data_IF_381759580793
#
_entry.id   IF_381759580793
#
_cell.length_a   1.000
_cell.length_b   1.000
_cell.length_c   1.000
_cell.angle_alpha   90.00
_cell.angle_beta   90.00
_cell.angle_gamma   90.00
#
_symmetry.space_group_name_H-M   'P 1'
#
loop_
_entity.id
_entity.type
_entity.pdbx_description
1 polymer ?
#
# COMPACT_ATOMS: atom_id res chain seq x y z
N UNK A 1 -18.56 3.56 0.12
CA UNK A 1 -18.14 2.67 0.88
C UNK A 1 -16.99 3.71 2.00
N UNK A 2 -17.82 3.27 2.98
CA UNK A 2 -16.26 3.93 4.44
C UNK A 2 -15.38 2.58 4.39
N UNK A 3 -14.70 2.87 4.11
CA UNK A 3 -13.27 2.15 4.26
C UNK A 3 -12.78 1.67 6.12
N UNK A 4 -12.45 0.79 6.12
CA UNK A 4 -11.98 0.14 7.54
C UNK A 4 -10.54 -0.06 7.69
N UNK A 5 -9.91 -0.21 6.63
CA UNK A 5 -8.49 -0.67 6.63
C UNK A 5 -7.68 -0.33 5.69
N UNK A 6 -6.17 0.16 5.73
CA UNK A 6 -5.52 0.47 4.38
C UNK A 6 -4.42 -0.50 4.46
N UNK A 7 -4.22 -1.01 3.48
CA UNK A 7 -3.30 -2.18 2.72
C UNK A 7 -2.51 -1.14 1.66
N UNK A 8 -0.75 -0.29 2.01
CA UNK A 8 -0.07 -0.37 1.36
C UNK A 8 0.56 -1.84 0.53
N UNK A 9 0.82 -1.59 -0.65
CA UNK A 9 2.04 -2.06 -1.32
C UNK A 9 3.52 -1.40 -0.97
N UNK A 10 4.49 -2.23 -1.05
CA UNK A 10 5.55 -1.71 -1.14
C UNK A 10 6.22 -0.28 -1.20
N UNK A 11 5.91 -0.02 -2.73
CA UNK A 11 5.80 1.15 -3.66
C UNK A 11 5.36 2.64 -3.01
N UNK A 12 4.42 2.37 -2.66
CA UNK A 12 3.89 3.67 -1.63
C UNK A 12 4.55 4.04 -0.52
N UNK A 13 4.86 2.97 0.54
CA UNK A 13 5.95 3.24 1.42
C UNK A 13 7.35 4.22 1.08
N UNK A 14 7.38 3.39 -0.31
CA UNK A 14 8.58 4.47 -0.41
C UNK A 14 8.48 5.58 -1.12
N UNK A 15 7.72 5.96 -1.58
CA UNK A 15 7.01 6.97 -2.14
C UNK A 15 6.87 8.21 -0.63
N UNK A 16 5.93 7.96 -0.12
CA UNK A 16 5.79 8.23 1.48
C UNK A 16 6.51 8.60 2.14
N UNK A 17 7.95 8.00 2.18
CA UNK A 17 8.89 8.18 3.09
C UNK A 17 10.13 9.20 2.84
N UNK A 18 9.64 9.03 0.88
CA UNK A 18 10.57 10.34 0.06
C UNK A 18 10.11 12.03 0.38
N UNK A 19 9.46 12.39 0.96
CA UNK A 19 8.59 13.49 1.68
C UNK A 19 8.68 13.75 3.18
N UNK A 20 9.16 14.50 3.69
CA UNK A 20 9.14 14.86 4.91
C UNK A 20 7.91 14.61 5.76
N UNK A 21 7.80 13.95 6.80
CA UNK A 21 6.43 13.61 7.19
C UNK A 21 5.34 12.57 6.38
N UNK A 22 5.64 12.27 5.01
CA UNK A 22 4.82 11.55 4.26
C UNK A 22 4.24 10.52 4.85
N UNK A 23 5.42 9.77 5.31
CA UNK A 23 4.41 8.60 6.07
C UNK A 23 2.98 8.93 7.24
N UNK A 24 3.21 9.63 7.42
CA UNK A 24 2.08 10.06 8.60
C UNK A 24 0.73 10.25 7.78
N UNK A 25 0.98 10.38 6.28
CA UNK A 25 -0.28 10.38 6.09
C UNK A 25 -1.17 9.61 5.19
N UNK A 26 -0.31 8.24 6.00
CA UNK A 26 -1.09 7.30 5.44
C UNK A 26 -1.61 6.54 6.58
N UNK A 27 -1.22 7.52 7.72
CA UNK A 27 -2.44 7.42 9.57
C UNK A 27 -3.35 8.67 8.86
N UNK A 28 -3.49 9.51 8.00
CA UNK A 28 -3.95 10.53 7.82
C UNK A 28 -5.82 10.62 8.16
N UNK A 29 -5.99 9.10 7.42
CA UNK A 29 -7.44 8.80 7.32
C UNK A 29 -7.89 8.18 8.76
N UNK A 30 -7.14 8.16 9.65
CA UNK A 30 -7.78 7.82 10.35
C UNK A 30 -7.81 5.85 10.49
N UNK A 31 -7.68 5.64 9.71
CA UNK A 31 -7.84 3.57 9.44
C UNK A 31 -6.41 3.25 10.13
N UNK A 32 -6.68 1.75 10.54
CA UNK A 32 -5.42 1.27 10.74
C UNK A 32 -5.04 0.39 9.42
N UNK A 33 -3.43 0.35 9.18
CA UNK A 33 -2.80 0.02 8.65
C UNK A 33 -2.21 -1.20 8.86
N UNK A 34 -2.55 -2.15 7.77
CA UNK A 34 -1.81 -3.34 7.77
C UNK A 34 -1.26 -3.77 7.20
N UNK A 35 0.22 -4.37 6.94
CA UNK A 35 1.58 -5.11 5.84
C UNK A 35 1.27 -6.21 6.11
N UNK A 36 1.97 -6.74 5.03
CA UNK A 36 2.48 -8.30 5.19
C UNK A 36 3.19 -8.26 5.45
N UNK A 37 4.10 -9.18 5.87
CA UNK A 37 5.36 -10.11 6.19
C UNK A 37 6.54 -9.68 5.16
N UNK A 38 5.83 -9.92 4.64
CA UNK A 38 7.08 -9.65 2.95
C UNK A 38 7.24 -8.18 2.53
N UNK A 39 5.70 -7.76 2.52
CA UNK A 39 5.69 -5.88 2.19
C UNK A 39 7.29 -5.15 2.67
N UNK A 40 6.54 -5.70 4.63
CA UNK A 40 7.21 -5.18 5.57
C UNK A 40 8.62 -5.16 5.37
N UNK A 41 9.07 -6.66 4.82
CA UNK A 41 10.92 -7.14 4.81
C UNK A 41 11.15 -6.19 3.65
N UNK A 42 10.15 -5.85 2.40
CA UNK A 42 10.67 -5.35 1.16
C UNK A 42 10.78 -4.17 1.86
N UNK A 43 10.16 -3.51 2.12
CA UNK A 43 10.71 -1.83 2.17
C UNK A 43 11.54 -1.67 3.34
N UNK A 44 11.84 -2.91 4.33
CA UNK A 44 12.76 -2.64 5.35
C UNK A 44 14.37 -3.00 5.15
N UNK A 45 14.36 -4.14 4.42
CA UNK A 45 15.36 -4.95 4.29
C UNK A 45 16.74 -4.42 3.78
N UNK A 46 17.19 -3.20 3.39
CA UNK A 46 17.97 -2.56 2.51
C UNK A 46 19.12 -2.18 3.25
N UNK A 47 19.07 -1.57 4.65
CA UNK A 47 19.26 -0.92 5.59
C UNK A 47 20.24 0.28 5.31
N UNK A 48 19.24 0.90 4.02
CA UNK A 48 19.31 1.85 3.64
C UNK A 48 18.69 2.84 4.51
N UNK A 49 18.70 4.48 4.78
CA UNK A 49 18.26 5.03 5.53
C UNK A 49 16.60 5.45 5.09
N UNK A 50 15.99 5.39 4.15
CA UNK A 50 14.68 5.28 3.95
C UNK A 50 14.22 3.75 4.36
N UNK A 51 15.01 2.55 4.30
CA UNK A 51 14.38 1.22 4.86
C UNK A 51 14.40 1.74 6.44
N UNK A 52 15.56 2.31 7.08
CA UNK A 52 15.66 2.51 8.43
C UNK A 52 14.75 3.66 9.02
N UNK A 53 14.51 4.56 8.14
CA UNK A 53 13.47 5.46 8.44
C UNK A 53 11.93 4.14 8.49
N UNK A 54 11.55 4.01 7.60
CA UNK A 54 10.53 3.10 7.71
C UNK A 54 9.73 2.37 8.43
N UNK A 55 11.09 1.76 9.10
CA UNK A 55 11.20 0.54 10.02
C UNK A 55 11.20 1.32 11.30
N UNK A 56 11.83 2.50 11.37
CA UNK A 56 11.92 3.57 13.03
C UNK A 56 9.96 3.74 13.10
N UNK A 57 9.59 3.94 11.84
CA UNK A 57 8.37 4.52 11.45
C UNK A 57 6.93 3.59 11.88
N UNK A 58 7.44 2.24 11.37
CA UNK A 58 6.57 1.14 12.17
C UNK A 58 6.37 0.73 13.48
N UNK A 59 7.80 1.07 13.88
CA UNK A 59 8.18 0.64 15.04
C UNK A 59 7.33 1.77 16.65
N UNK A 60 7.32 3.08 15.58
CA UNK A 60 6.77 3.84 16.88
C UNK A 60 5.40 4.08 16.55
N UNK A 61 4.26 3.50 15.75
CA UNK A 61 3.23 3.22 15.47
C UNK A 61 2.45 1.70 15.38
N UNK A 62 2.50 1.01 17.14
CA UNK A 62 2.06 -0.15 16.88
C UNK A 62 0.80 -0.34 17.12
N UNK A 63 -0.08 0.52 17.40
CA UNK A 63 -1.18 0.81 18.04
C UNK A 63 -2.33 1.12 16.39
N UNK A 64 -1.48 1.62 15.29
CA UNK A 64 -2.06 2.16 13.85
C UNK A 64 -1.29 1.41 13.07
N UNK A 65 -0.38 0.84 12.58
CA UNK A 65 0.47 -0.10 12.19
C UNK A 65 0.39 -1.41 12.68
N UNK A 66 0.03 -2.44 11.68
CA UNK A 66 -0.17 -3.81 12.20
C UNK A 66 0.59 -4.47 10.97
N UNK A 67 1.81 -5.50 11.44
CA UNK A 67 2.08 -6.45 10.40
C UNK A 67 1.70 -7.50 10.82
N UNK A 68 1.22 -8.16 9.46
CA UNK A 68 0.79 -10.22 9.56
C UNK A 68 1.80 -10.93 8.64
N UNK A 69 2.09 -12.00 9.29
CA UNK A 69 2.54 -13.19 8.94
C UNK A 69 1.96 -14.13 7.98
N UNK A 70 2.35 -14.20 6.81
CA UNK A 70 1.58 -15.14 5.51
C UNK A 70 2.35 -16.06 5.42
N UNK A 71 2.33 -17.46 4.76
CA UNK A 71 2.78 -17.94 4.69
C UNK A 71 3.64 -18.15 3.33
N UNK A 72 3.50 -17.68 2.56
CA UNK A 72 3.74 -17.28 1.07
C UNK A 72 5.13 -16.45 1.50
N UNK A 73 4.60 -15.27 2.39
CA UNK A 73 5.36 -13.81 2.51
C UNK A 73 7.02 -14.81 3.55
N UNK A 74 6.73 -15.73 4.63
CA UNK A 74 7.81 -16.24 5.51
C UNK A 74 8.53 -17.37 4.59
N UNK A 75 8.00 -18.03 3.12
CA UNK A 75 8.82 -19.09 2.41
C UNK A 75 9.60 -18.03 1.48
N UNK A 76 9.29 -16.45 0.77
CA UNK A 76 9.45 -16.24 0.34
C UNK A 76 10.50 -15.57 0.60
N UNK A 77 10.91 -14.86 1.89
CA UNK A 77 11.75 -14.20 2.63
C UNK A 77 12.80 -15.21 3.08
N UNK A 78 12.35 -16.14 3.43
CA UNK A 78 13.44 -17.29 3.61
C UNK A 78 14.25 -17.93 2.66
N UNK A 79 13.55 -18.06 1.35
CA UNK A 79 14.38 -18.63 0.08
C UNK A 79 15.56 -17.00 -0.50
N UNK A 80 15.04 -15.76 0.14
CA UNK A 80 15.52 -14.86 -0.44
C UNK A 80 17.04 -14.28 0.22
N UNK A 81 16.77 -14.84 1.94
CA UNK A 81 17.81 -14.71 2.76
C UNK A 81 18.91 -15.97 2.37
N UNK A 82 18.34 -16.99 2.43
CA UNK A 82 19.36 -18.28 1.81
C UNK A 82 19.56 -18.06 0.46
N UNK A 83 19.52 -17.15 -0.52
CA UNK A 83 19.86 -16.83 -2.00
C UNK A 83 19.95 -18.29 -2.53
N UNK A 84 19.09 -19.02 -2.40
CA UNK A 84 18.66 -20.39 -2.81
C UNK A 84 17.85 -19.91 -4.17
N UNK A 85 17.09 -18.80 -4.29
CA UNK A 85 16.72 -18.74 -5.07
C UNK A 85 17.07 -18.44 -6.48
N UNK A 86 17.34 -19.74 -7.14
CA UNK A 86 17.45 -19.48 -8.80
C UNK A 86 16.22 -18.58 -9.30
N UNK A 87 15.93 -17.63 -10.12
CA UNK A 87 15.40 -16.34 -11.19
C UNK A 87 14.42 -16.63 -10.74
N UNK A 88 13.12 -16.72 -9.56
CA UNK A 88 11.87 -17.36 -9.10
C UNK A 88 11.63 -15.58 -9.61
N UNK A 89 10.52 -15.35 -10.41
CA UNK A 89 9.37 -14.40 -10.79
C UNK A 89 9.57 -13.37 -9.68
N UNK A 90 9.80 -12.08 -9.43
CA UNK A 90 9.65 -11.64 -8.03
C UNK A 90 8.42 -10.64 -8.54
N UNK A 91 7.84 -10.68 -9.52
CA UNK A 91 6.74 -10.06 -10.08
C UNK A 91 5.37 -10.69 -8.99
N UNK A 92 4.67 -9.23 -8.30
CA UNK A 92 3.50 -9.30 -7.42
C UNK A 92 3.31 -10.06 -6.20
N UNK A 93 4.62 -10.20 -5.45
CA UNK A 93 4.67 -11.46 -4.08
C UNK A 93 3.93 -10.62 -3.47
N UNK A 94 4.16 -9.06 -3.20
CA UNK A 94 3.47 -8.50 -2.04
C UNK A 94 1.80 -8.42 -1.96
N UNK A 95 1.38 -8.12 -3.68
CA UNK A 95 0.10 -8.55 -3.72
C UNK A 95 -0.50 -9.96 -3.47
N UNK A 96 0.37 -11.25 -3.80
CA UNK A 96 -0.42 -12.52 -3.63
C UNK A 96 -0.07 -12.62 -1.67
N UNK A 97 0.76 -11.58 -1.23
CA UNK A 97 0.54 -11.73 0.33
C UNK A 97 -0.40 -10.87 1.34
N UNK A 98 -0.75 -10.07 0.25
CA UNK A 98 -2.53 -9.56 0.80
C UNK A 98 -3.37 -10.46 0.26
N UNK A 99 -3.20 -10.78 -0.49
CA UNK A 99 -4.67 -11.78 -0.78
C UNK A 99 -4.44 -13.02 0.12
N UNK A 100 -3.38 -13.70 0.20
CA UNK A 100 -3.10 -14.60 1.25
C UNK A 100 -3.80 -14.56 2.56
N UNK A 101 -3.50 -12.90 3.54
CA UNK A 101 -3.91 -12.36 4.22
C UNK A 101 -5.44 -11.93 4.51
N UNK A 102 -5.99 -11.74 3.10
CA UNK A 102 -7.23 -11.11 3.09
C UNK A 102 -8.02 -12.78 3.15
N UNK A 103 -7.96 -13.47 2.36
CA UNK A 103 -8.43 -15.19 2.42
C UNK A 103 -8.60 -15.75 3.82
N UNK A 104 -7.31 -15.66 4.48
CA UNK A 104 -7.09 -16.16 5.97
C UNK A 104 -8.65 -15.13 6.75
N UNK A 105 -7.98 -13.84 6.85
CA UNK A 105 -9.29 -13.22 7.47
C UNK A 105 -8.28 -12.63 9.01
N UNK A 106 -6.80 -12.44 8.13
CA UNK A 106 -5.99 -11.86 9.30
C UNK A 106 -5.85 -10.58 9.24
N UNK A 107 -6.59 -9.66 8.35
CA UNK A 107 -6.28 -8.09 8.49
C UNK A 107 -7.98 -7.96 8.79
N UNK A 108 -8.21 -8.90 9.09
CA UNK A 108 -10.14 -7.96 9.59
C UNK A 108 -10.92 -8.31 8.87
N UNK A 109 -12.06 -7.37 9.47
CA UNK A 109 -13.07 -7.03 8.14
C UNK A 109 -13.20 -5.70 7.32
N UNK A 110 -13.25 -6.06 6.45
CA UNK A 110 -13.30 -4.59 4.95
C UNK A 110 -14.57 -3.93 5.72
N UNK A 111 -14.64 -3.02 4.29
CA UNK A 111 -13.89 -2.82 3.40
C UNK A 111 -12.54 -2.46 3.60
N UNK A 112 -12.24 -2.78 2.54
CA UNK A 112 -10.45 -2.62 2.33
C UNK A 112 -9.79 -1.28 1.30
N UNK A 113 -8.94 -0.78 1.85
CA UNK A 113 -7.90 0.17 0.63
C UNK A 113 -6.94 -0.38 0.52
N UNK A 114 -6.67 -1.22 -0.59
CA UNK A 114 -5.60 -1.14 -1.58
C UNK A 114 -4.57 -0.09 -2.03
N UNK A 115 -3.42 0.05 -1.22
CA UNK A 115 -2.91 1.27 -1.84
C UNK A 115 -1.43 0.96 -2.75
N UNK A 116 -1.11 1.24 -4.29
CA UNK A 116 -0.48 0.61 -5.28
C UNK A 116 0.47 1.55 -5.79
N UNK A 117 1.32 1.61 -6.60
CA UNK A 117 2.02 2.36 -7.68
C UNK A 117 2.26 1.99 -9.06
N UNK A 118 2.39 0.55 -8.86
CA UNK A 118 2.57 -0.11 -10.79
C UNK A 118 1.12 0.40 -11.15
N UNK A 119 1.48 0.27 -12.93
CA UNK A 119 0.72 0.07 -13.72
C UNK A 119 0.15 -1.18 -14.06
N UNK A 120 0.55 -1.98 -13.44
CA UNK A 120 -0.28 -3.28 -13.71
C UNK A 120 -1.68 -3.51 -12.55
N UNK A 121 -2.15 -3.53 -13.30
CA UNK A 121 -3.58 -3.82 -13.06
C UNK A 121 -3.92 -4.96 -12.20
N UNK A 122 -4.13 -4.93 -11.19
CA UNK A 122 -4.60 -6.37 -10.38
C UNK A 122 -5.86 -6.41 -10.49
N UNK A 123 -5.91 -7.57 -11.07
CA UNK A 123 -7.11 -8.29 -11.88
C UNK A 123 -8.07 -7.87 -10.11
N UNK A 124 -9.56 -7.17 -10.58
CA UNK A 124 -10.54 -7.61 -9.50
C UNK A 124 -10.56 -8.75 -9.04
N UNK A 125 -11.11 -9.53 -9.91
CA UNK A 125 -10.84 -10.88 -9.83
C UNK A 125 -10.28 -11.24 -8.19
N UNK A 126 -8.85 -11.43 -8.53
CA UNK A 126 -7.48 -11.68 -7.72
C UNK A 126 -8.21 -11.25 -5.99
N UNK A 127 -9.16 -10.26 -5.86
CA UNK A 127 -9.54 -10.18 -4.32
C UNK A 127 -10.61 -11.26 -4.03
N UNK A 128 -11.05 -11.97 -4.50
CA UNK A 128 -12.19 -12.99 -4.44
C UNK A 128 -13.39 -11.83 -4.07
N UNK A 129 -13.74 -12.29 -2.79
CA UNK A 129 -15.46 -12.13 -2.33
C UNK A 129 -15.19 -10.66 -1.63
N UNK A 130 -13.26 -10.53 -1.03
CA UNK A 130 -13.31 -9.23 -0.53
C UNK A 130 -13.70 -8.19 -1.00
N UNK A 131 -14.25 -7.29 -0.32
CA UNK A 131 -14.68 -5.49 -0.60
C UNK A 131 -13.57 -5.11 -0.89
N UNK A 132 -12.25 -4.81 -1.65
CA UNK A 132 -11.47 -4.12 -2.37
C UNK A 132 -11.42 -2.99 -2.65
N UNK A 133 -10.93 -1.52 -2.24
CA UNK A 133 -11.04 -0.59 -3.08
C UNK A 133 -10.06 -0.24 -3.63
N UNK A 134 -8.80 -0.19 -4.60
CA UNK A 134 -7.71 -0.37 -5.38
C UNK A 134 -7.43 1.56 -5.30
N UNK A 135 -6.45 2.39 -5.02
CA UNK A 135 -6.54 3.14 -5.24
C UNK A 135 -4.69 2.93 -5.21
N UNK A 136 -4.17 4.36 -6.22
CA UNK A 136 -3.02 4.71 -6.27
C UNK A 136 -2.50 5.55 -5.54
N UNK A 137 -1.19 5.51 -5.10
CA UNK A 137 -0.82 6.67 -4.26
C UNK A 137 -1.24 8.11 -5.25
N UNK A 138 -0.82 8.75 -5.96
CA UNK A 138 -1.33 9.90 -6.52
C UNK A 138 -3.36 10.18 -5.97
N UNK A 139 -3.97 8.77 -6.10
CA UNK A 139 -5.53 8.65 -6.14
C UNK A 139 -5.73 8.85 -4.44
N UNK A 140 -5.25 8.44 -4.26
CA UNK A 140 -4.92 8.61 -2.54
C UNK A 140 -4.73 10.35 -2.11
N UNK A 141 -3.93 10.63 -2.18
CA UNK A 141 -3.07 12.10 -2.54
C UNK A 141 -4.51 13.00 -2.42
N UNK A 142 -5.23 12.73 -3.44
CA UNK A 142 -6.21 13.61 -3.96
C UNK A 142 -7.28 13.10 -3.01
N UNK A 143 -7.54 12.04 -2.80
CA UNK A 143 -8.57 11.51 -1.82
C UNK A 143 -8.67 12.78 -0.32
N UNK A 144 -7.31 12.79 0.10
CA UNK A 144 -6.76 13.84 1.33
C UNK A 144 -7.12 15.08 1.08
N UNK A 145 -6.65 15.23 -0.07
CA UNK A 145 -7.15 16.87 -0.17
C UNK A 145 -8.48 17.17 -0.83
N UNK A 146 -9.05 16.74 -1.21
CA UNK A 146 -11.03 16.76 -0.95
C UNK A 146 -11.69 16.45 0.34
N UNK A 147 -10.92 16.04 1.00
CA UNK A 147 -11.03 15.71 2.32
C UNK A 147 -10.65 17.19 3.66
N UNK A 148 -9.76 18.13 2.83
CA UNK A 148 -9.29 18.69 3.36
C UNK A 148 -8.05 18.71 4.32
N UNK A 149 -7.41 17.36 3.99
CA UNK A 149 -6.23 17.23 5.33
C UNK A 149 -4.94 17.21 4.19
N UNK A 150 -4.50 17.56 3.25
CA UNK A 150 -3.86 18.16 2.88
C UNK A 150 -4.20 19.22 2.03
N UNK A 151 -3.37 20.23 1.61
CA UNK A 151 -3.48 21.56 0.89
C UNK A 151 -3.63 21.08 -0.42
N UNK A 152 -2.72 20.16 -1.10
CA UNK A 152 -2.65 19.81 -2.78
C UNK A 152 -1.49 18.64 -2.64
N UNK A 153 -2.42 17.79 -3.20
CA UNK A 153 -1.87 16.34 -4.14
C UNK A 153 -0.66 16.69 -4.98
N UNK A 154 -1.17 17.44 -6.02
CA UNK A 154 -0.02 17.94 -6.48
C UNK A 154 1.48 17.87 -6.40
N UNK A 155 1.60 19.48 -4.89
CA UNK A 155 2.74 20.02 -4.38
C UNK A 155 3.49 18.27 -3.65
N UNK A 156 2.65 17.16 -3.50
CA UNK A 156 3.11 16.51 -3.10
C UNK A 156 3.97 15.14 -3.65
N UNK A 157 3.11 14.99 -4.69
CA UNK A 157 3.62 14.32 -6.00
C UNK A 157 4.81 15.21 -6.66
N UNK A 158 4.61 16.11 -6.81
CA UNK A 158 6.27 16.74 -7.24
C UNK A 158 7.09 17.03 -6.13
N UNK A 159 7.15 17.06 -5.02
CA UNK A 159 8.09 16.82 -3.82
C UNK A 159 8.41 15.01 -3.90
N UNK A 160 7.58 14.76 -4.24
CA UNK A 160 7.82 12.44 -4.16
C UNK A 160 8.44 12.66 -5.37
N UNK A 161 8.79 13.40 -6.48
CA UNK A 161 8.75 13.09 -7.81
C UNK A 161 10.37 13.44 -7.46
N UNK A 162 10.66 15.16 -6.97
CA UNK A 162 11.91 15.31 -7.16
C UNK A 162 13.00 15.00 -5.85
N UNK A 163 12.37 14.02 -5.31
CA UNK A 163 13.00 13.27 -4.34
C UNK A 163 13.50 11.88 -4.72
N UNK A 164 13.36 11.24 -6.13
CA UNK A 164 14.05 10.34 -6.97
C UNK A 164 12.87 9.31 -6.99
N UNK A 165 11.74 9.70 -6.79
CA UNK A 165 10.19 8.98 -7.14
C UNK A 165 9.69 9.59 -8.17
N UNK A 166 10.52 9.83 -9.98
CA UNK A 166 10.15 10.22 -10.70
C UNK A 166 8.98 9.12 -11.33
N UNK A 167 9.13 8.04 -11.29
CA UNK A 167 8.19 6.86 -11.37
C UNK A 167 6.45 6.45 -10.90
N UNK A 168 6.51 7.89 -10.25
CA UNK A 168 4.84 7.57 -9.52
C UNK A 168 3.91 8.24 -10.64
N UNK A 169 2.97 7.85 -11.07
CA UNK A 169 2.25 8.79 -11.96
C UNK A 169 1.18 9.37 -11.53
N UNK A 170 1.06 10.62 -12.52
CA UNK A 170 -0.73 11.44 -11.54
C UNK A 170 -1.24 10.89 -12.08
N UNK A 171 -1.99 9.31 -12.51
CA UNK A 171 -2.97 8.81 -12.40
C UNK A 171 -3.81 8.15 -11.52
N UNK A 172 -5.01 8.90 -11.55
CA UNK A 172 -6.21 8.45 -10.31
C UNK A 172 -6.44 7.18 -11.21
N UNK A 173 -6.54 6.38 -10.50
CA UNK A 173 -7.16 5.00 -10.36
C UNK A 173 -7.83 4.65 -9.00
N UNK A 174 -9.11 5.13 -9.17
CA UNK A 174 -9.92 5.06 -8.25
C UNK A 174 -11.14 4.02 -8.99
N UNK A 175 -10.96 2.87 -8.46
CA UNK A 175 -11.60 1.54 -8.41
C UNK A 175 -12.50 0.54 -7.49
N UNK A 176 -13.41 0.89 -7.10
CA UNK A 176 -14.06 0.14 -6.37
C UNK A 176 -14.16 -1.84 -6.90
N UNK A 177 -13.53 -2.51 -6.13
CA UNK A 177 -14.39 -3.86 -6.64
C UNK A 177 -15.56 -4.35 -6.49
N UNK A 178 -15.84 -4.03 -7.80
CA UNK A 178 -17.66 -4.96 -7.83
C UNK A 178 -18.60 -3.07 -7.70
N UNK A 179 -17.65 -2.28 -8.41
CA UNK A 179 -18.41 -1.31 -9.08
C UNK A 179 -18.79 -1.21 -10.08
N UNK A 180 -20.34 -1.13 -10.06
CA UNK A 180 -21.27 -1.30 -11.36
C UNK A 180 -20.92 -0.06 -11.75
N UNK A 181 -20.50 -0.01 -13.53
CA UNK A 181 -20.11 1.18 -14.47
C UNK A 181 -20.95 2.85 -13.89
N UNK A 182 -22.13 2.80 -12.42
CA UNK A 182 -22.39 3.53 -12.54
C UNK A 182 -21.74 4.02 -11.30
N UNK A 183 -21.60 3.32 -10.63
CA UNK A 183 -20.18 3.77 -8.87
C UNK A 183 -18.80 4.12 -9.53
N UNK A 184 -18.75 4.09 -10.97
CA UNK A 184 -17.02 4.94 -11.74
C UNK A 184 -16.09 6.16 -11.40
N UNK A 185 -17.58 7.07 -10.54
CA UNK A 185 -17.49 8.31 -9.87
C UNK A 185 -17.14 8.47 -8.87
N UNK A 186 -17.27 7.63 -7.98
CA UNK A 186 -17.10 7.29 -6.54
C UNK A 186 -15.62 7.40 -6.40
N UNK A 187 -14.65 8.75 -5.77
CA UNK A 187 -13.33 8.88 -5.68
C UNK A 187 -12.91 8.35 -4.41
N UNK A 188 -12.48 7.72 -3.68
CA UNK A 188 -12.12 7.30 -2.58
C UNK A 188 -12.20 8.29 -1.77
N UNK A 189 -12.70 8.54 -0.43
CA UNK A 189 -12.75 9.72 0.75
C UNK A 189 -12.33 8.88 1.56
N UNK A 190 -11.62 9.22 3.17
CA UNK A 190 -11.42 9.06 4.09
C UNK A 190 -13.07 8.84 4.91
#
# INVERSE_FOLDING_TARGET
MRTKVLLPDSGPLFSFVSVSGGLDLLLAPGLPLVLTDYIEWEATRSGSATALEIKSWIAAHPNKVRVVETELGQARIASEVAKTSKKVERRNVGEVTVFEALANGDVGDGPFLFLFEEDKFVDPGFYGRHPVHSVTTFGFLVGLERSGIIPSADVILGAMRSNGREGVKAVILDRPHRASREDADTTWRP
#
